data_IF_956361876806
#
_entry.id   IF_956361876806
#
_cell.length_a   1.000
_cell.length_b   1.000
_cell.length_c   1.000
_cell.angle_alpha   90.00
_cell.angle_beta   90.00
_cell.angle_gamma   90.00
#
_symmetry.space_group_name_H-M   'P 1'
#
loop_
_entity.id
_entity.type
_entity.pdbx_description
1 polymer ?
#
# COMPACT_ATOMS: atom_id res chain seq x y z
N UNK A 1 3.76 26.09 -11.96
CA UNK A 1 4.63 25.30 -10.90
C UNK A 1 3.63 23.52 -10.54
N UNK A 2 3.59 22.92 -10.98
CA UNK A 2 2.94 22.07 -9.85
C UNK A 2 4.12 21.40 -8.97
N UNK A 3 4.33 21.60 -7.89
CA UNK A 3 5.07 20.96 -6.65
C UNK A 3 5.21 19.08 -6.86
N UNK A 4 5.68 18.38 -7.95
CA UNK A 4 5.26 17.07 -7.83
C UNK A 4 5.93 16.94 -6.43
N UNK A 5 4.47 16.47 -5.83
CA UNK A 5 5.43 15.31 -4.25
C UNK A 5 5.54 14.18 -4.49
N UNK A 6 6.74 14.08 -4.74
CA UNK A 6 7.91 13.22 -4.08
C UNK A 6 7.46 12.51 -2.69
N UNK A 7 7.23 11.48 -2.70
CA UNK A 7 7.65 10.27 -1.49
C UNK A 7 8.74 10.69 -0.90
N UNK A 8 8.53 10.93 0.56
CA UNK A 8 9.72 10.99 1.07
C UNK A 8 10.04 10.10 1.86
N UNK A 9 11.27 9.56 2.20
CA UNK A 9 11.61 8.47 3.42
C UNK A 9 10.57 8.79 4.86
N UNK A 10 10.32 7.67 5.83
CA UNK A 10 9.81 8.05 6.57
C UNK A 10 8.50 7.05 7.02
N UNK A 11 7.85 6.57 7.64
CA UNK A 11 6.68 6.30 8.44
C UNK A 11 5.58 6.39 8.08
N UNK A 12 4.38 5.68 7.44
CA UNK A 12 3.31 5.96 6.70
C UNK A 12 2.23 5.13 7.27
N UNK A 13 1.17 5.20 7.36
CA UNK A 13 0.19 4.75 7.46
C UNK A 13 -1.21 4.37 5.99
N UNK A 14 -1.46 3.54 5.55
CA UNK A 14 -1.54 2.93 3.93
C UNK A 14 -3.26 2.82 4.32
N UNK A 15 -4.36 3.75 3.60
CA UNK A 15 -5.72 2.94 3.72
C UNK A 15 -6.02 2.82 2.19
N UNK A 16 -6.90 1.84 2.14
CA UNK A 16 -8.10 1.67 1.40
C UNK A 16 -8.49 3.35 0.95
N UNK A 17 -9.31 3.46 0.01
CA UNK A 17 -9.35 4.68 -0.98
C UNK A 17 -11.16 4.75 -0.54
N UNK A 18 -11.94 3.44 -0.09
CA UNK A 18 -13.14 3.82 -0.14
C UNK A 18 -13.67 4.10 1.69
N UNK A 19 -13.05 4.89 2.05
CA UNK A 19 -13.48 5.88 3.55
C UNK A 19 -12.62 6.75 3.72
N UNK A 20 -13.17 7.35 5.06
CA UNK A 20 -12.71 8.93 5.36
C UNK A 20 -11.77 8.61 6.62
N UNK A 21 -10.30 8.28 6.29
CA UNK A 21 -9.43 8.43 6.68
C UNK A 21 -9.23 7.72 7.50
N UNK A 22 -9.13 7.28 9.26
CA UNK A 22 -8.55 6.64 9.88
C UNK A 22 -9.93 5.83 10.16
N UNK A 23 -11.17 6.16 9.61
CA UNK A 23 -12.50 4.72 9.56
C UNK A 23 -12.15 4.10 8.14
N UNK A 24 -11.07 4.24 7.24
CA UNK A 24 -10.41 3.04 6.19
C UNK A 24 -10.34 1.95 6.76
N UNK A 25 -10.35 0.93 5.78
CA UNK A 25 -9.53 -0.48 5.92
C UNK A 25 -7.98 -0.04 6.19
N UNK A 26 -7.64 -0.43 6.80
CA UNK A 26 -6.05 0.22 6.45
C UNK A 26 -4.87 -0.96 6.11
N UNK A 27 -4.10 -1.20 5.23
CA UNK A 27 -3.34 -2.09 4.15
C UNK A 27 -2.02 -2.55 5.23
N UNK A 28 -2.35 -3.72 5.31
CA UNK A 28 -0.85 -3.92 5.77
C UNK A 28 -0.82 -5.90 6.11
N UNK A 29 -0.05 -6.21 7.12
CA UNK A 29 0.00 -7.53 7.49
C UNK A 29 -1.10 -7.67 8.59
N UNK A 30 -1.45 -9.09 9.12
CA UNK A 30 -2.29 -9.36 10.23
C UNK A 30 -1.25 -9.16 11.53
N UNK A 31 -1.41 -8.85 12.79
CA UNK A 31 -0.56 -8.74 13.78
C UNK A 31 -0.49 -10.16 13.99
N UNK A 32 -1.09 -10.99 14.20
CA UNK A 32 -0.92 -12.46 14.21
C UNK A 32 -1.12 -13.14 12.95
N UNK A 33 0.05 -13.94 13.31
CA UNK A 33 0.70 -15.08 11.72
C UNK A 33 1.60 -15.78 12.17
N UNK A 34 1.03 -17.18 11.04
CA UNK A 34 1.77 -18.30 11.43
C UNK A 34 3.35 -17.92 11.68
N UNK A 35 4.19 -18.78 12.49
CA UNK A 35 5.63 -18.73 12.97
C UNK A 35 6.34 -19.32 12.33
N UNK A 36 6.63 -19.06 10.41
CA UNK A 36 6.79 -19.81 9.45
C UNK A 36 7.99 -18.86 8.45
N UNK A 37 8.97 -19.03 8.10
CA UNK A 37 9.88 -17.65 6.97
C UNK A 37 9.27 -17.45 5.75
N UNK A 38 7.81 -18.15 5.38
CA UNK A 38 7.01 -17.90 4.30
C UNK A 38 6.83 -16.68 4.29
N UNK A 39 7.06 -16.03 2.99
CA UNK A 39 6.41 -14.58 2.72
C UNK A 39 5.00 -14.69 2.88
N UNK A 40 4.60 -13.91 4.00
CA UNK A 40 3.60 -13.16 4.50
C UNK A 40 2.58 -12.32 3.56
N UNK A 41 1.40 -12.46 3.49
CA UNK A 41 0.04 -11.35 2.59
C UNK A 41 0.23 -10.16 3.19
N UNK A 42 -0.18 -9.28 2.70
CA UNK A 42 -0.55 -7.89 2.79
C UNK A 42 -2.30 -8.25 2.45
N UNK A 43 -3.00 -7.38 2.99
CA UNK A 43 -4.28 -7.02 2.98
C UNK A 43 -4.79 -5.74 2.95
N UNK A 44 -6.15 -4.98 2.65
CA UNK A 44 -6.89 -4.62 3.14
C UNK A 44 -7.43 -4.87 4.49
N UNK A 45 -7.41 -4.71 5.66
CA UNK A 45 -7.73 -5.38 6.86
C UNK A 45 -8.84 -4.45 7.09
N UNK A 46 -10.24 -5.37 7.61
CA UNK A 46 -11.19 -4.57 8.28
C UNK A 46 -11.02 -3.58 9.02
N UNK A 47 -12.10 -2.43 8.91
CA UNK A 47 -11.99 -1.64 9.44
C UNK A 47 -12.22 -1.39 10.94
N UNK A 48 -11.36 -0.63 12.37
CA UNK A 48 -12.47 -1.00 13.55
C UNK A 48 -11.52 -1.71 14.56
N UNK A 49 -10.69 -2.56 13.86
CA UNK A 49 -9.97 -3.57 15.06
C UNK A 49 -9.51 -3.01 15.95
N UNK A 50 -9.15 -3.74 17.44
CA UNK A 50 -8.58 -3.08 18.59
C UNK A 50 -7.06 -3.20 18.35
N UNK A 51 -6.10 -3.35 17.08
CA UNK A 51 -4.87 -3.42 17.12
C UNK A 51 -4.28 -2.14 16.50
N UNK A 52 -2.98 -1.66 17.12
CA UNK A 52 -2.36 -0.57 16.36
C UNK A 52 -2.61 -0.78 14.50
N UNK A 53 -2.83 0.57 14.02
CA UNK A 53 -2.65 0.11 12.27
C UNK A 53 -0.91 0.04 12.26
N UNK A 54 -1.43 -1.12 11.12
CA UNK A 54 -0.11 -1.37 10.23
C UNK A 54 0.83 -0.22 9.49
N UNK A 55 1.80 0.06 10.28
CA UNK A 55 3.35 0.72 9.93
C UNK A 55 3.85 0.48 8.59
N UNK A 56 3.74 0.86 7.65
CA UNK A 56 4.73 1.11 6.39
C UNK A 56 5.80 2.16 6.77
N UNK A 57 7.11 1.48 6.34
CA UNK A 57 8.07 1.97 6.11
C UNK A 57 8.50 2.16 4.45
N UNK A 58 9.21 3.52 4.00
CA UNK A 58 9.05 3.63 3.08
C UNK A 58 10.59 4.52 2.14
N UNK A 59 10.93 3.59 1.82
CA UNK A 59 12.43 3.69 1.16
C UNK A 59 12.85 3.96 -0.36
N UNK A 60 12.56 5.78 -0.41
CA UNK A 60 13.46 6.21 -1.53
C UNK A 60 14.27 5.66 -1.89
N UNK A 61 14.70 5.15 -3.22
CA UNK A 61 15.56 4.79 -4.25
C UNK A 61 15.48 5.88 -5.85
N UNK A 62 16.54 5.42 -6.45
CA UNK A 62 16.62 6.65 -7.44
C UNK A 62 15.13 6.98 -8.33
N UNK A 63 14.78 6.11 -8.74
CA UNK A 63 13.23 6.00 -9.53
C UNK A 63 11.69 5.45 -8.92
N UNK A 64 11.70 5.07 -7.63
CA UNK A 64 10.72 5.05 -7.04
C UNK A 64 11.04 4.61 -5.81
N UNK A 65 10.50 3.59 -4.74
CA UNK A 65 10.61 3.23 -3.37
C UNK A 65 10.83 2.01 -3.30
N UNK A 66 10.98 1.55 -2.02
CA UNK A 66 10.68 -0.30 -1.46
C UNK A 66 10.18 0.54 -0.20
N UNK A 67 8.74 -0.59 -0.52
CA UNK A 67 7.64 -0.01 0.54
C UNK A 67 8.07 -1.38 1.27
N UNK A 68 7.82 -1.21 2.77
CA UNK A 68 8.09 -2.48 3.81
C UNK A 68 6.80 -2.62 4.84
N UNK A 69 6.65 -3.51 5.04
CA UNK A 69 5.19 -3.71 5.87
C UNK A 69 5.91 -5.26 6.83
N UNK A 70 5.79 -4.20 8.09
CA UNK A 70 6.66 -4.56 9.27
C UNK A 70 8.08 -5.06 9.06
N UNK A 71 8.80 -4.43 8.32
CA UNK A 71 10.16 -4.28 8.27
C UNK A 71 10.71 -5.05 6.95
N UNK A 72 9.05 -5.70 6.25
CA UNK A 72 9.88 -6.41 5.49
C UNK A 72 9.16 -5.91 3.54
N UNK A 73 10.10 -5.96 3.16
CA UNK A 73 10.22 -5.79 1.74
C UNK A 73 8.73 -6.46 1.17
N UNK A 74 8.08 -5.68 0.11
CA UNK A 74 6.86 -5.72 -0.52
C UNK A 74 7.19 -6.56 -1.94
N UNK A 75 6.41 -7.54 -2.41
CA UNK A 75 6.78 -7.76 -3.48
C UNK A 75 5.92 -8.89 -3.93
N UNK A 76 5.21 -9.09 -5.39
CA UNK A 76 4.60 -9.81 -6.05
C UNK A 76 4.35 -12.08 -6.07
N UNK A 77 3.79 -11.92 -5.40
CA UNK A 77 3.62 -14.04 -5.15
C UNK A 77 2.79 -14.05 -5.93
N UNK A 78 2.20 -14.68 -6.82
CA UNK A 78 0.75 -15.56 -6.90
C UNK A 78 -0.09 -14.63 -7.72
N UNK A 79 0.50 -13.11 -7.65
CA UNK A 79 -0.19 -12.18 -8.55
C UNK A 79 -1.14 -11.47 -7.43
N UNK A 80 -0.60 -11.63 -5.82
CA UNK A 80 -1.11 -11.38 -5.03
C UNK A 80 0.07 -10.32 -4.26
N UNK A 81 0.23 -9.30 -3.31
CA UNK A 81 0.92 -8.85 -2.73
C UNK A 81 1.63 -9.09 -1.66
N UNK A 82 3.00 -9.55 -1.07
CA UNK A 82 3.19 -10.50 -0.18
C UNK A 82 4.88 -9.54 0.39
N UNK A 83 4.91 -9.61 1.57
CA UNK A 83 6.18 -8.99 2.27
C UNK A 83 7.02 -10.02 2.50
N UNK A 84 8.25 -10.15 2.17
CA UNK A 84 8.96 -10.78 2.47
C UNK A 84 9.59 -10.92 3.06
N UNK A 85 10.21 -12.05 4.18
CA UNK A 85 10.76 -12.21 5.17
C UNK A 85 12.49 -13.07 5.08
N UNK A 86 12.40 -13.45 3.88
CA UNK A 86 13.98 -13.64 3.41
C UNK A 86 14.12 -12.39 1.98
N UNK A 87 15.77 -12.34 1.95
CA UNK A 87 15.66 -12.38 0.05
C UNK A 87 15.22 -12.55 -0.73
N UNK A 88 14.05 -12.76 -1.49
CA UNK A 88 13.84 -13.40 -2.63
C UNK A 88 13.49 -12.38 -3.68
N UNK A 89 13.73 -12.82 -5.07
CA UNK A 89 13.56 -12.45 -5.98
C UNK A 89 12.27 -11.58 -6.77
N UNK A 90 11.51 -12.03 -5.90
CA UNK A 90 9.61 -11.51 -5.89
C UNK A 90 10.16 -10.00 -5.27
N UNK A 91 10.65 -9.65 -4.46
CA UNK A 91 10.78 -8.08 -3.86
C UNK A 91 10.75 -7.32 -5.19
N UNK A 92 9.83 -6.30 -5.19
CA UNK A 92 9.68 -5.35 -6.08
C UNK A 92 10.38 -3.75 -5.47
N UNK A 93 10.41 -2.63 -6.48
CA UNK A 93 10.57 -1.46 -6.18
C UNK A 93 9.08 -1.00 -6.72
N UNK A 94 8.39 -0.32 -6.21
CA UNK A 94 7.38 0.87 -6.49
C UNK A 94 6.71 2.00 -6.83
N UNK A 95 6.66 2.40 -7.43
CA UNK A 95 6.21 3.77 -8.27
C UNK A 95 4.73 4.56 -7.48
N UNK A 96 4.49 5.26 -6.48
CA UNK A 96 3.89 5.69 -5.97
C UNK A 96 3.46 6.88 -6.50
N UNK A 97 2.16 7.20 -7.42
CA UNK A 97 1.70 8.40 -8.00
C UNK A 97 1.09 9.08 -7.56
N UNK A 98 0.98 10.40 -6.64
CA UNK A 98 -0.29 10.80 -6.33
C UNK A 98 -1.03 11.54 -7.19
N UNK A 99 -2.40 11.47 -6.74
CA UNK A 99 -3.50 11.18 -7.84
C UNK A 99 -4.34 13.16 -7.44
N UNK A 100 -3.58 14.19 -7.24
CA UNK A 100 -4.25 15.42 -6.43
C UNK A 100 -5.90 15.42 -6.63
N UNK A 101 -6.07 15.34 -7.95
CA UNK A 101 -7.70 15.12 -8.27
C UNK A 101 -8.56 14.51 -7.81
N UNK A 102 -7.79 13.31 -7.07
CA UNK A 102 -8.68 12.00 -5.88
C UNK A 102 -8.37 12.98 -4.45
N UNK A 103 -7.40 13.25 -4.05
CA UNK A 103 -7.11 13.86 -3.08
C UNK A 103 -5.75 14.31 -2.57
N UNK A 104 -5.59 15.06 -2.17
CA UNK A 104 -3.53 15.62 -1.55
C UNK A 104 -2.80 14.31 -1.35
N UNK A 105 -3.33 13.63 -0.55
CA UNK A 105 -2.85 12.25 0.01
C UNK A 105 -2.77 10.81 -0.60
N UNK A 106 -3.77 11.32 -1.97
CA UNK A 106 -4.53 9.96 -2.07
C UNK A 106 -3.45 9.40 -3.43
N UNK A 107 -2.72 7.91 -3.67
CA UNK A 107 -1.87 7.67 -4.63
C UNK A 107 -2.71 6.77 -5.62
N UNK A 108 -2.36 6.20 -6.64
CA UNK A 108 -1.84 4.93 -7.28
C UNK A 108 0.08 3.94 -6.70
N UNK A 109 0.03 3.08 -6.87
CA UNK A 109 0.84 2.11 -6.40
C UNK A 109 1.20 1.18 -7.65
N UNK A 110 1.81 1.63 -8.17
CA UNK A 110 2.52 0.75 -9.39
C UNK A 110 4.01 -0.03 -9.64
N UNK A 111 3.94 -1.20 -10.58
CA UNK A 111 5.28 -1.83 -10.82
C UNK A 111 6.21 -0.68 -11.34
N UNK A 112 7.18 -0.49 -10.74
CA UNK A 112 8.22 0.48 -11.81
C UNK A 112 8.27 0.31 -13.19
N UNK A 113 7.83 -0.64 -13.80
CA UNK A 113 7.68 -0.65 -15.34
C UNK A 113 5.75 -0.63 -16.23
N UNK A 114 5.27 -0.38 -14.68
CA UNK A 114 3.79 0.30 -15.14
C UNK A 114 2.92 -1.08 -15.58
N UNK A 115 3.27 -2.16 -15.44
CA UNK A 115 2.80 -3.48 -16.25
C UNK A 115 1.47 -3.94 -15.68
N UNK A 116 1.64 -3.21 -13.95
CA UNK A 116 0.39 -3.81 -12.85
C UNK A 116 0.65 -2.95 -11.55
N UNK A 117 -0.73 -2.50 -11.27
CA UNK A 117 -0.79 -1.77 -9.86
C UNK A 117 -1.85 -2.69 -8.84
N UNK A 118 -0.75 -2.00 -7.84
CA UNK A 118 -1.93 -2.41 -6.51
C UNK A 118 -3.59 -2.83 -6.57
N UNK A 119 -4.27 -3.31 -6.20
CA UNK A 119 -5.78 -3.55 -6.25
C UNK A 119 -6.12 -4.14 -5.27
N UNK A 120 -6.95 -3.61 -4.43
CA UNK A 120 -8.03 -4.26 -3.74
C UNK A 120 -8.87 -5.13 -4.12
N UNK A 121 -8.90 -6.53 -3.56
CA UNK A 121 -10.25 -7.45 -4.68
C UNK A 121 -11.42 -6.82 -3.83
N UNK A 122 -12.57 -6.97 -4.78
CA UNK A 122 -13.73 -6.18 -4.78
C UNK A 122 -14.27 -7.21 -3.75
N UNK A 123 -14.46 -8.42 -4.01
CA UNK A 123 -15.37 -9.34 -3.39
C UNK A 123 -14.89 -10.56 -2.15
N UNK A 124 -15.99 -9.74 -1.47
CA UNK A 124 -15.30 -10.61 -0.03
C UNK A 124 -16.31 -10.53 0.92
N UNK A 125 -16.50 -11.06 2.24
CA UNK A 125 -17.51 -10.66 2.99
C UNK A 125 -16.33 -9.35 3.69
N UNK A 126 -17.04 -8.14 3.80
CA UNK A 126 -16.76 -6.79 4.23
C UNK A 126 -15.74 -6.55 5.63
N UNK A 127 -15.98 -8.02 6.23
CA UNK A 127 -15.64 -8.12 8.08
C UNK A 127 -14.62 -9.04 7.81
N UNK A 128 -13.93 -9.35 6.82
CA UNK A 128 -13.21 -10.04 5.92
C UNK A 128 -11.82 -9.34 5.39
N UNK A 129 -10.25 -9.71 5.60
CA UNK A 129 -9.68 -9.14 5.07
C UNK A 129 -9.60 -9.73 3.74
N UNK A 130 -8.90 -8.40 2.67
CA UNK A 130 -9.39 -8.37 1.30
C UNK A 130 -7.71 -8.62 0.69
N UNK A 131 -7.59 -9.61 -0.46
CA UNK A 131 -6.32 -9.46 -1.28
C UNK A 131 -6.05 -7.92 -1.48
N UNK A 132 -4.93 -7.90 -1.25
CA UNK A 132 -4.19 -6.62 -2.66
C UNK A 132 -3.89 -7.50 -4.15
N UNK A 133 -4.60 -7.79 -5.07
CA UNK A 133 -4.18 -8.11 -6.22
C UNK A 133 -3.35 -7.21 -7.33
N UNK A 134 -2.56 -7.90 -8.22
CA UNK A 134 -2.08 -7.00 -8.96
C UNK A 134 -3.40 -6.92 -10.86
N UNK A 135 -3.18 -5.94 -10.82
CA UNK A 135 -4.57 -5.49 -11.51
C UNK A 135 -3.64 -4.47 -12.56
N UNK A 136 -3.86 -4.41 -14.07
CA UNK A 136 -3.34 -3.61 -14.62
C UNK A 136 -3.80 -2.20 -15.04
N UNK A 137 -3.25 -1.14 -14.53
CA UNK A 137 -3.83 0.33 -14.60
C UNK A 137 -4.07 0.90 -15.90
N UNK A 138 -5.18 0.94 -16.40
CA UNK A 138 -5.63 1.33 -17.82
C UNK A 138 -5.61 2.71 -17.49
N UNK A 139 -5.58 3.01 -19.02
CA UNK A 139 -5.11 5.13 -19.33
C UNK A 139 -6.49 5.35 -18.94
N UNK A 140 -7.41 5.40 -18.33
CA UNK A 140 -8.72 5.40 -18.31
C UNK A 140 -8.71 7.25 -17.75
N UNK A 141 -10.05 8.09 -17.87
CA UNK A 141 -9.73 9.36 -17.41
C UNK A 141 -9.92 9.06 -15.53
N UNK A 142 -10.53 7.85 -15.31
CA UNK A 142 -11.36 7.91 -13.85
C UNK A 142 -10.76 6.36 -13.41
N UNK A 143 -9.54 6.72 -12.46
CA UNK A 143 -9.18 5.60 -12.08
C UNK A 143 -9.87 4.74 -10.89
N UNK A 144 -9.76 3.21 -10.92
CA UNK A 144 -10.73 2.69 -10.33
C UNK A 144 -10.57 3.36 -8.15
N UNK A 145 -11.41 3.02 -7.64
CA UNK A 145 -11.12 3.71 -6.28
C UNK A 145 -10.09 2.16 -5.40
N UNK A 146 -10.46 1.14 -5.88
CA UNK A 146 -10.00 -0.48 -5.42
C UNK A 146 -8.36 -0.05 -6.13
N UNK A 147 -7.78 0.67 -6.97
CA UNK A 147 -6.29 1.26 -6.80
C UNK A 147 -5.98 2.21 -6.42
N UNK A 148 -6.90 3.22 -5.63
CA UNK A 148 -6.76 4.34 -4.99
C UNK A 148 -5.84 4.04 -3.31
N UNK A 149 -5.34 4.75 -2.67
CA UNK A 149 -4.49 4.37 -1.95
C UNK A 149 -4.42 5.78 -0.84
N UNK A 150 -5.02 6.39 0.23
CA UNK A 150 -4.63 7.43 1.13
C UNK A 150 -2.80 7.12 1.69
N UNK A 151 -2.10 7.56 1.85
CA UNK A 151 -1.32 7.85 2.39
C UNK A 151 -0.96 8.54 3.88
N UNK A 152 -0.86 8.65 5.04
CA UNK A 152 -1.05 9.35 6.13
C UNK A 152 0.34 8.95 6.34
N UNK A 153 1.77 10.22 6.60
CA UNK A 153 2.88 10.48 7.48
C UNK A 153 2.59 10.33 9.07
N UNK A 154 3.41 9.45 9.40
CA UNK A 154 3.15 9.45 11.20
C UNK A 154 4.64 10.22 11.55
N UNK A 155 6.02 10.28 11.04
CA UNK A 155 6.76 10.91 11.82
C UNK A 155 7.42 11.87 11.55
N UNK A 156 6.51 12.90 10.46
CA UNK A 156 7.00 14.51 10.58
C UNK A 156 6.02 14.99 11.75
N UNK A 157 6.31 15.90 12.75
CA UNK A 157 5.64 16.41 13.83
C UNK A 157 4.69 17.47 12.86
N UNK A 158 3.16 17.15 13.19
CA UNK A 158 2.32 18.63 12.73
C UNK A 158 3.28 19.84 13.35
N UNK A 159 3.41 20.54 12.28
CA UNK A 159 4.44 22.11 13.43
C UNK A 159 2.81 23.05 13.27
N UNK A 160 2.62 23.16 14.99
CA UNK A 160 1.54 24.05 15.37
C UNK A 160 1.53 25.10 14.74
#
# INVERSE_FOLDING_TARGET
MESTMTMENGIYLIFDYHGEGLNSPPIGRYPVEELTLSPKPVFSLPPNQSFEFPKWILEKKDKGCRLKAFGCPVGIHKNELYAFLLNEKEIEEWMVTFRPQQGKDVATIEKMDKSVAWCVEEKGNPEQPKRIIMKQLHSSRQIPEEMLFTFVRMDKKMSH
#
